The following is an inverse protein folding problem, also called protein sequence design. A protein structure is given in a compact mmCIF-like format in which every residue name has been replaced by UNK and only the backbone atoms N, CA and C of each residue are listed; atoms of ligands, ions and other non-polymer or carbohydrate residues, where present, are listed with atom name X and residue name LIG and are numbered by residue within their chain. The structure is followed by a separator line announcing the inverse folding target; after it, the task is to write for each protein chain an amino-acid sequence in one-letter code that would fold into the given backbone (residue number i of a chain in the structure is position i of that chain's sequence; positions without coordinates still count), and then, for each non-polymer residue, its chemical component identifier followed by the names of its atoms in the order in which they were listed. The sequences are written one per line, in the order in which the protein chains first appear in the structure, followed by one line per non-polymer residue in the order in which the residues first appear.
data_IF_039567627350
#
_entry.id   IF_039567627350
#
_cell.length_a   1.000
_cell.length_b   1.000
_cell.length_c   1.000
_cell.angle_alpha   90.00
_cell.angle_beta   90.00
_cell.angle_gamma   90.00
#
_symmetry.space_group_name_H-M   'P 1'
#
loop_
_entity.id
_entity.type
_entity.pdbx_description
1 polymer ?
#
# COMPACT_ATOMS: atom_id res chain seq x y z
N UNK A 1 -11.98 9.30 90.70
CA UNK A 1 -10.91 9.77 90.89
C UNK A 1 -9.65 9.47 90.70
N UNK A 2 -8.66 10.02 89.41
CA UNK A 2 -7.35 9.72 89.09
C UNK A 2 -6.12 11.15 89.87
N UNK A 3 -6.22 10.15 90.99
CA UNK A 3 -4.94 10.72 91.77
C UNK A 3 -3.81 10.70 91.05
N UNK A 4 -3.56 11.49 89.99
CA UNK A 4 -1.87 11.46 89.61
C UNK A 4 -0.84 12.04 90.74
N UNK A 5 -0.32 11.24 91.00
CA UNK A 5 1.03 11.82 91.87
C UNK A 5 1.48 12.95 90.76
N UNK A 6 2.07 14.25 91.23
CA UNK A 6 2.52 15.23 90.52
C UNK A 6 4.24 14.70 90.03
N UNK A 7 4.31 14.59 88.97
CA UNK A 7 5.48 14.17 88.12
C UNK A 7 6.14 15.95 88.70
N UNK A 8 7.77 15.68 87.77
CA UNK A 8 8.70 16.82 88.24
C UNK A 8 8.34 18.17 87.27
N UNK A 9 7.96 19.24 88.46
CA UNK A 9 7.00 20.32 87.55
C UNK A 9 8.58 21.20 87.29
N UNK A 10 8.53 21.53 85.86
CA UNK A 10 9.60 22.57 85.04
C UNK A 10 8.32 24.07 85.18
N UNK A 11 9.05 25.06 85.73
CA UNK A 11 8.30 26.30 86.19
C UNK A 11 6.67 26.14 85.81
N UNK A 12 6.10 25.66 86.70
CA UNK A 12 4.87 25.42 86.59
C UNK A 12 3.74 24.89 86.12
N UNK A 13 4.18 23.81 84.63
CA UNK A 13 3.72 23.05 84.43
C UNK A 13 4.18 21.58 84.30
N UNK A 14 3.06 20.28 84.78
CA UNK A 14 3.39 19.14 84.22
C UNK A 14 4.24 18.59 83.40
N UNK A 15 5.68 18.31 83.20
CA UNK A 15 6.04 17.92 82.53
C UNK A 15 5.34 16.61 81.73
N UNK A 16 4.54 15.85 82.40
CA UNK A 16 4.22 14.63 81.90
C UNK A 16 3.03 15.24 80.67
N UNK A 17 2.37 16.22 80.98
CA UNK A 17 0.99 16.77 80.51
C UNK A 17 1.73 17.35 79.10
N UNK A 18 3.11 18.25 78.75
CA UNK A 18 3.86 18.50 77.94
C UNK A 18 4.12 17.08 77.39
N UNK A 19 4.30 16.59 77.83
CA UNK A 19 5.14 14.85 77.35
C UNK A 19 4.11 14.13 76.38
N UNK A 20 3.07 14.51 76.75
CA UNK A 20 2.12 13.30 76.06
C UNK A 20 1.43 14.24 74.93
N UNK A 21 1.37 15.73 75.29
CA UNK A 21 0.80 16.37 74.09
C UNK A 21 1.71 16.35 72.76
N UNK A 22 3.04 16.74 73.01
CA UNK A 22 4.34 16.42 72.02
C UNK A 22 4.06 15.07 71.61
N UNK A 23 4.36 13.60 72.31
CA UNK A 23 4.18 12.37 71.93
C UNK A 23 2.61 12.03 71.25
N UNK A 24 1.59 13.01 70.97
CA UNK A 24 0.89 12.74 70.45
C UNK A 24 0.76 13.88 68.92
N UNK A 25 1.60 15.33 68.73
CA UNK A 25 1.25 15.60 67.96
C UNK A 25 2.92 15.28 66.94
N UNK A 26 3.85 14.56 67.72
CA UNK A 26 4.56 13.51 66.96
C UNK A 26 3.93 12.57 66.00
N UNK A 27 3.04 11.72 66.75
CA UNK A 27 2.53 10.45 66.18
C UNK A 27 1.58 11.15 65.44
N UNK A 28 0.88 11.84 64.96
CA UNK A 28 0.31 12.67 63.55
C UNK A 28 1.11 13.08 63.08
N UNK A 29 2.13 13.56 63.22
CA UNK A 29 3.33 14.30 62.33
C UNK A 29 3.96 12.79 61.32
N UNK A 30 4.22 11.66 62.26
CA UNK A 30 4.37 10.66 61.54
C UNK A 30 3.78 9.80 60.49
N UNK A 31 2.05 9.66 61.20
CA UNK A 31 1.52 9.29 60.02
C UNK A 31 0.93 10.16 59.21
N UNK A 32 0.88 11.27 59.19
CA UNK A 32 1.13 12.47 57.94
C UNK A 32 2.21 11.92 56.67
N UNK A 33 3.63 12.03 57.63
CA UNK A 33 4.68 11.47 56.69
C UNK A 33 4.65 10.46 55.63
N UNK A 34 4.14 9.44 56.46
CA UNK A 34 3.94 7.71 56.08
C UNK A 34 2.71 7.91 54.82
N UNK A 35 1.80 8.77 54.94
CA UNK A 35 0.71 8.66 53.72
C UNK A 35 1.02 10.04 52.97
N UNK A 36 2.05 10.62 53.19
CA UNK A 36 2.52 11.60 51.73
C UNK A 36 3.67 10.57 51.16
N UNK A 37 4.26 9.77 51.71
CA UNK A 37 5.30 9.06 51.20
C UNK A 37 4.91 7.48 50.16
N UNK A 38 3.25 6.89 50.72
CA UNK A 38 2.95 6.39 49.98
C UNK A 38 2.03 7.01 49.01
N UNK A 39 0.94 8.03 49.06
CA UNK A 39 1.00 8.83 47.82
C UNK A 39 1.59 9.28 46.70
N UNK A 40 2.59 9.40 46.80
CA UNK A 40 3.39 10.15 45.51
C UNK A 40 3.26 8.82 44.45
N UNK A 41 2.69 9.09 43.60
CA UNK A 41 2.96 8.10 42.32
C UNK A 41 3.86 8.54 41.71
N UNK A 42 4.89 8.01 41.19
CA UNK A 42 5.72 7.53 39.90
C UNK A 42 5.50 8.51 38.72
N UNK A 43 6.11 9.60 38.88
CA UNK A 43 5.84 10.50 37.73
C UNK A 43 6.20 9.49 36.02
N UNK A 44 6.93 8.73 36.42
CA UNK A 44 8.60 8.45 35.34
C UNK A 44 7.93 7.35 34.58
N UNK A 45 6.92 6.05 35.22
CA UNK A 45 5.98 5.61 34.63
C UNK A 45 4.66 6.20 33.37
N UNK A 46 4.45 7.01 33.75
CA UNK A 46 3.07 8.35 33.02
C UNK A 46 4.25 8.69 31.76
N UNK A 47 5.62 9.16 32.03
CA UNK A 47 6.64 9.84 30.94
C UNK A 47 7.07 8.58 30.06
N UNK A 48 7.00 7.47 30.50
CA UNK A 48 7.50 6.30 29.58
C UNK A 48 6.81 5.82 28.81
N UNK A 49 5.40 5.54 29.29
CA UNK A 49 4.41 5.45 28.41
C UNK A 49 3.66 6.72 27.51
N UNK A 50 3.78 8.02 27.87
CA UNK A 50 4.00 8.48 26.20
C UNK A 50 4.82 8.48 25.51
N UNK A 51 6.22 8.50 26.01
CA UNK A 51 7.21 8.42 24.70
C UNK A 51 7.21 7.12 23.86
N UNK A 52 6.47 6.01 24.55
CA UNK A 52 6.46 4.59 23.99
C UNK A 52 5.47 4.92 22.87
N UNK A 53 3.77 5.97 23.39
CA UNK A 53 2.98 5.85 22.12
C UNK A 53 2.98 7.00 21.12
N UNK A 54 4.11 7.89 21.54
CA UNK A 54 4.87 8.79 20.15
C UNK A 54 5.82 7.89 19.60
N UNK A 55 6.70 6.95 19.96
CA UNK A 55 7.34 6.12 19.02
C UNK A 55 6.67 5.23 18.25
N UNK A 56 5.68 4.97 18.88
CA UNK A 56 5.13 4.01 18.18
C UNK A 56 3.97 4.66 17.15
N UNK A 57 3.11 5.57 16.98
CA UNK A 57 2.91 6.37 16.20
C UNK A 57 3.64 6.80 15.41
N UNK A 58 5.08 7.34 15.82
CA UNK A 58 6.12 8.08 14.45
C UNK A 58 6.51 6.36 13.80
N UNK A 59 6.89 5.69 13.89
CA UNK A 59 6.48 4.46 13.40
C UNK A 59 5.08 3.72 12.42
N UNK A 60 4.51 3.90 12.98
CA UNK A 60 2.97 3.94 12.03
C UNK A 60 2.42 5.42 11.18
N UNK A 61 3.43 6.38 11.44
CA UNK A 61 3.02 7.34 10.58
C UNK A 61 4.28 7.30 9.47
N UNK A 62 5.13 6.59 9.35
CA UNK A 62 5.84 6.50 8.57
C UNK A 62 5.89 5.67 7.50
N UNK A 63 4.55 4.41 8.42
CA UNK A 63 3.93 3.68 7.21
C UNK A 63 3.26 4.11 6.24
N UNK A 64 2.10 5.33 6.96
CA UNK A 64 1.06 5.59 6.33
C UNK A 64 1.47 6.85 4.95
N UNK A 65 2.73 7.64 5.49
CA UNK A 65 2.97 8.55 5.01
C UNK A 65 3.48 9.13 3.67
N UNK A 66 4.15 7.90 2.95
CA UNK A 66 4.87 7.66 2.18
C UNK A 66 4.28 7.42 1.29
N UNK A 67 2.66 6.68 1.67
CA UNK A 67 2.08 6.60 0.39
C UNK A 67 1.17 8.04 -0.61
N UNK A 68 1.12 9.33 0.28
CA UNK A 68 0.74 10.38 -0.07
C UNK A 68 1.59 11.11 -1.46
N UNK A 69 2.56 10.86 -1.71
CA UNK A 69 3.27 11.63 -2.78
C UNK A 69 3.20 10.22 -4.28
N UNK A 70 3.18 8.99 -3.51
CA UNK A 70 2.97 7.61 -4.28
C UNK A 70 2.10 7.71 -5.59
N UNK A 71 0.94 8.95 -5.53
CA UNK A 71 -0.16 8.07 -5.96
C UNK A 71 -0.14 9.33 -7.36
N UNK A 72 0.66 9.93 -8.19
CA UNK A 72 0.22 11.07 -9.40
C UNK A 72 1.28 9.65 -10.49
N UNK A 73 2.05 8.66 -9.93
CA UNK A 73 1.92 7.68 -11.15
C UNK A 73 0.97 6.69 -10.52
N UNK A 74 -0.55 7.24 -11.54
CA UNK A 74 -1.28 5.71 -11.57
C UNK A 74 -1.24 4.51 -11.75
N UNK A 75 -0.73 3.99 -10.80
CA UNK A 75 -0.45 2.66 -11.03
C UNK A 75 -1.93 2.24 -11.82
N UNK A 76 -1.56 1.30 -13.11
CA UNK A 76 -2.36 0.51 -13.95
C UNK A 76 -1.89 -0.92 -13.41
N UNK A 77 -3.06 -1.32 -12.27
CA UNK A 77 -3.06 -2.46 -11.66
C UNK A 77 -3.19 -3.78 -13.30
N UNK A 78 -4.07 -3.29 -13.98
CA UNK A 78 -4.05 -4.27 -15.07
C UNK A 78 -3.30 -4.41 -16.07
N UNK A 79 -2.08 -3.76 -16.27
CA UNK A 79 -0.97 -3.22 -16.91
C UNK A 79 -0.36 -4.10 -15.87
N UNK A 80 0.23 -4.62 -14.65
CA UNK A 80 0.78 -4.43 -13.71
C UNK A 80 0.72 -6.50 -13.65
N UNK A 81 -0.18 -6.95 -13.79
CA UNK A 81 -1.26 -8.31 -13.61
C UNK A 81 -0.71 -8.50 -15.03
N UNK A 82 -0.96 -7.90 -16.68
CA UNK A 82 -0.14 -8.29 -17.87
C UNK A 82 1.30 -8.55 -17.55
N UNK A 83 2.15 -7.51 -16.80
CA UNK A 83 3.31 -7.53 -16.88
C UNK A 83 3.83 -8.93 -16.53
N UNK A 84 2.90 -9.34 -15.13
CA UNK A 84 3.90 -10.17 -14.27
C UNK A 84 3.18 -11.65 -15.28
N UNK A 85 2.17 -11.90 -15.76
CA UNK A 85 1.68 -12.92 -16.57
C UNK A 85 3.28 -13.15 -18.05
N UNK A 86 3.35 -11.84 -18.57
CA UNK A 86 4.38 -11.95 -19.73
C UNK A 86 6.04 -12.28 -19.31
N UNK A 87 6.62 -11.91 -17.90
CA UNK A 87 7.77 -11.86 -17.28
C UNK A 87 7.82 -13.62 -17.19
N UNK A 88 6.19 -13.94 -16.45
CA UNK A 88 6.61 -15.48 -16.30
C UNK A 88 6.54 -16.25 -17.36
N UNK A 89 5.79 -15.69 -18.27
CA UNK A 89 5.85 -16.70 -19.72
C UNK A 89 7.33 -16.56 -20.27
N UNK A 90 8.35 -15.59 -20.29
CA UNK A 90 9.79 -15.33 -20.25
C UNK A 90 9.40 -14.48 -22.17
N UNK A 91 8.36 -13.76 -22.46
CA UNK A 91 7.69 -13.33 -23.76
C UNK A 91 8.56 -11.97 -23.43
N UNK A 92 8.77 -11.43 -22.50
CA UNK A 92 8.93 -9.90 -22.57
C UNK A 92 10.14 -9.41 -22.57
N UNK A 93 10.91 -9.08 -23.38
CA UNK A 93 11.95 -8.97 -24.24
C UNK A 93 12.15 -7.48 -24.05
N UNK A 94 13.04 -6.71 -22.80
CA UNK A 94 13.28 -5.55 -23.30
C UNK A 94 13.69 -4.53 -24.11
N UNK A 95 14.41 -5.08 -25.60
CA UNK A 95 14.32 -4.47 -26.38
C UNK A 95 13.20 -4.16 -27.36
N UNK A 96 12.33 -5.47 -27.36
CA UNK A 96 10.68 -5.16 -27.47
C UNK A 96 10.04 -4.03 -27.05
N UNK A 97 10.07 -4.18 -25.68
CA UNK A 97 9.18 -2.83 -24.77
C UNK A 97 10.08 -1.62 -25.16
N UNK A 98 11.67 -1.29 -25.45
CA UNK A 98 12.05 0.03 -25.57
C UNK A 98 11.05 0.36 -27.08
N UNK A 99 11.30 -0.55 -27.77
CA UNK A 99 11.01 -0.26 -29.67
C UNK A 99 9.17 -0.02 -29.48
N UNK A 100 8.65 -0.48 -28.75
CA UNK A 100 7.45 -0.41 -28.70
C UNK A 100 6.93 1.18 -28.29
N UNK A 101 7.49 0.91 -27.06
CA UNK A 101 7.94 2.31 -26.12
C UNK A 101 7.84 4.11 -26.90
N UNK A 102 8.67 3.55 -27.84
CA UNK A 102 9.50 4.54 -28.55
C UNK A 102 8.15 4.76 -30.00
N UNK A 103 7.25 3.84 -30.28
CA UNK A 103 6.64 4.24 -31.53
C UNK A 103 4.98 4.43 -30.72
N UNK A 104 4.68 3.72 -29.14
CA UNK A 104 3.43 4.21 -28.58
C UNK A 104 3.95 6.08 -28.17
N UNK A 105 5.39 6.65 -28.06
CA UNK A 105 5.68 7.94 -28.10
C UNK A 105 5.38 8.62 -29.08
N UNK A 106 5.84 8.22 -30.07
CA UNK A 106 5.11 8.95 -31.51
C UNK A 106 4.18 8.87 -31.57
N UNK A 107 2.75 7.71 -31.63
CA UNK A 107 1.42 7.92 -31.28
C UNK A 107 1.46 8.63 -30.75
N UNK A 108 2.16 10.01 -29.63
CA UNK A 108 1.73 10.50 -28.42
C UNK A 108 1.25 9.63 -27.29
N UNK A 109 1.03 8.25 -26.72
CA UNK A 109 1.00 7.72 -25.62
C UNK A 109 2.17 7.71 -24.67
N UNK A 110 2.08 8.65 -23.83
CA UNK A 110 3.15 8.94 -22.87
C UNK A 110 3.60 7.77 -21.99
N UNK A 111 2.00 6.53 -21.72
CA UNK A 111 2.25 5.74 -20.73
C UNK A 111 3.00 4.83 -21.34
N UNK A 112 4.24 4.18 -20.59
CA UNK A 112 4.83 3.09 -20.87
C UNK A 112 4.35 2.02 -20.50
N UNK A 113 3.44 1.85 -19.80
CA UNK A 113 2.51 0.64 -18.87
C UNK A 113 1.83 -0.09 -20.49
N UNK A 114 1.29 0.97 -21.28
CA UNK A 114 0.52 0.32 -22.66
C UNK A 114 1.44 -0.49 -23.59
N UNK A 115 2.80 -0.32 -23.39
CA UNK A 115 3.92 -0.95 -24.21
C UNK A 115 3.56 -2.90 -23.77
N UNK A 116 3.70 -3.08 -22.37
CA UNK A 116 2.98 -4.26 -22.27
C UNK A 116 1.33 -4.74 -22.70
N UNK A 117 0.88 -4.06 -22.85
CA UNK A 117 -0.58 -4.31 -23.15
C UNK A 117 -0.57 -4.84 -24.66
N UNK A 118 0.11 -3.86 -25.39
CA UNK A 118 0.26 -4.23 -26.86
C UNK A 118 0.99 -5.42 -27.66
N UNK A 119 2.02 -6.03 -26.68
CA UNK A 119 2.74 -7.05 -26.78
C UNK A 119 1.99 -8.03 -26.35
N UNK A 120 0.98 -8.21 -25.22
CA UNK A 120 0.13 -9.12 -24.86
C UNK A 120 -0.93 -9.09 -25.78
N UNK A 121 -1.06 -8.00 -26.56
CA UNK A 121 -2.28 -7.99 -27.50
C UNK A 121 -1.55 -9.06 -28.63
N UNK A 122 -0.41 -8.85 -29.31
CA UNK A 122 0.59 -9.75 -30.11
C UNK A 122 0.60 -10.90 -29.61
N UNK A 123 0.52 -11.52 -29.02
CA UNK A 123 0.13 -12.87 -28.38
C UNK A 123 -1.34 -13.31 -28.21
N UNK A 124 -1.98 -12.94 -27.47
CA UNK A 124 -3.65 -13.42 -27.34
C UNK A 124 -4.04 -13.29 -28.45
N UNK A 125 -4.33 -11.70 -29.67
CA UNK A 125 -4.91 -12.06 -30.41
C UNK A 125 -5.10 -12.95 -31.39
N UNK A 126 -4.00 -13.47 -32.37
CA UNK A 126 -3.49 -14.60 -33.05
C UNK A 126 -4.76 -15.70 -32.27
N UNK A 127 -4.06 -15.95 -31.27
CA UNK A 127 -5.03 -17.53 -29.99
C UNK A 127 -6.46 -17.32 -30.30
N UNK A 128 -6.72 -16.37 -30.16
CA UNK A 128 -8.29 -15.80 -29.81
C UNK A 128 -9.26 -15.78 -31.33
N UNK A 129 -8.39 -15.29 -32.00
CA UNK A 129 -8.67 -14.83 -33.13
C UNK A 129 -9.16 -16.34 -33.97
N UNK A 130 -7.84 -16.81 -33.86
CA UNK A 130 -7.56 -18.38 -34.53
C UNK A 130 -8.57 -19.38 -33.98
N UNK A 131 -8.06 -19.41 -32.96
CA UNK A 131 -9.44 -20.46 -32.06
C UNK A 131 -11.19 -20.28 -32.39
N UNK A 132 -11.53 -18.91 -32.25
CA UNK A 132 -12.52 -18.39 -32.86
C UNK A 132 -13.39 -18.79 -34.35
N UNK A 133 -11.95 -18.71 -35.50
CA UNK A 133 -11.92 -18.67 -36.78
C UNK A 133 -12.38 -20.22 -36.73
N UNK A 134 -11.33 -21.22 -36.17
CA UNK A 134 -11.05 -22.74 -36.08
C UNK A 134 -12.78 -23.17 -35.95
N UNK A 135 -13.11 -22.83 -34.63
CA UNK A 135 -14.24 -23.13 -34.12
C UNK A 135 -15.93 -22.99 -34.97
N UNK A 136 -15.53 -21.51 -35.80
CA UNK A 136 -17.15 -21.42 -36.65
C UNK A 136 -16.81 -21.71 -38.02
N UNK A 137 -15.53 -21.89 -38.39
CA UNK A 137 -14.87 -22.51 -39.42
C UNK A 137 -15.47 -23.75 -39.88
N UNK A 138 -15.39 -24.61 -38.86
CA UNK A 138 -14.69 -26.51 -38.94
C UNK A 138 -15.39 -26.96 -37.71
N UNK A 139 -16.20 -26.29 -36.48
CA UNK A 139 -16.81 -26.77 -35.75
C UNK A 139 -18.20 -26.41 -35.89
N UNK A 140 -18.69 -25.76 -36.09
CA UNK A 140 -20.09 -24.75 -36.40
C UNK A 140 -20.15 -25.19 -38.29
N UNK A 141 -19.56 -25.38 -38.88
CA UNK A 141 -19.08 -25.26 -40.58
C UNK A 141 -20.66 -24.45 -40.97
N UNK A 142 -20.13 -23.31 -40.50
CA UNK A 142 -20.98 -21.93 -41.07
C UNK A 142 -20.91 -21.74 -42.72
N UNK A 143 -19.94 -22.24 -43.11
CA UNK A 143 -19.85 -22.00 -44.69
C UNK A 143 -19.67 -23.22 -45.35
N UNK A 144 -20.48 -24.15 -45.23
CA UNK A 144 -20.34 -25.20 -45.83
C UNK A 144 -19.90 -25.61 -46.99
N UNK A 145 -20.05 -24.94 -48.34
CA UNK A 145 -20.08 -24.39 -49.55
C UNK A 145 -18.38 -24.24 -49.93
N UNK A 146 -17.67 -23.80 -49.14
CA UNK A 146 -16.43 -23.25 -48.64
C UNK A 146 -15.53 -24.65 -49.23
N UNK A 147 -14.65 -25.05 -50.05
CA UNK A 147 -13.86 -25.79 -50.38
C UNK A 147 -12.46 -25.58 -49.54
N UNK A 148 -12.04 -26.41 -48.96
CA UNK A 148 -11.40 -26.57 -48.08
C UNK A 148 -9.78 -25.76 -48.39
N UNK A 149 -9.61 -25.14 -49.42
CA UNK A 149 -8.51 -23.87 -49.40
C UNK A 149 -9.44 -22.53 -48.83
N UNK A 150 -10.67 -22.34 -49.14
CA UNK A 150 -11.12 -21.10 -48.73
C UNK A 150 -11.44 -20.92 -47.17
N UNK A 151 -12.01 -22.38 -46.34
CA UNK A 151 -11.73 -22.16 -45.41
C UNK A 151 -10.64 -22.14 -44.28
N UNK A 152 -9.58 -22.54 -44.91
CA UNK A 152 -8.07 -22.54 -44.95
C UNK A 152 -7.59 -21.12 -44.73
N UNK A 153 -8.10 -20.55 -45.90
CA UNK A 153 -8.03 -19.18 -46.43
C UNK A 153 -8.98 -17.94 -45.33
N UNK A 154 -9.84 -18.38 -44.74
CA UNK A 154 -10.17 -17.63 -44.49
C UNK A 154 -9.75 -17.34 -42.41
N UNK A 155 -9.29 -19.13 -42.16
CA UNK A 155 -8.45 -18.84 -40.76
C UNK A 155 -6.93 -18.43 -40.84
N UNK A 156 -6.48 -18.51 -41.62
CA UNK A 156 -5.18 -18.09 -42.04
C UNK A 156 -5.42 -16.62 -41.82
N UNK A 157 -6.18 -15.64 -42.71
CA UNK A 157 -6.67 -14.32 -42.37
C UNK A 157 -7.02 -14.10 -41.09
N UNK A 158 -7.73 -14.59 -40.32
CA UNK A 158 -8.05 -13.87 -39.14
C UNK A 158 -6.94 -14.10 -38.10
N UNK A 159 -6.13 -15.19 -38.37
CA UNK A 159 -4.68 -15.42 -37.16
C UNK A 159 -3.84 -14.58 -37.86
N UNK A 160 -4.16 -13.85 -38.82
CA UNK A 160 -2.96 -12.93 -39.71
C UNK A 160 -2.93 -11.98 -39.23
N UNK A 161 -4.01 -11.36 -39.41
CA UNK A 161 -4.91 -10.07 -38.48
C UNK A 161 -4.94 -9.92 -37.44
N UNK A 162 -4.82 -10.59 -36.50
CA UNK A 162 -4.94 -10.67 -35.51
C UNK A 162 -3.36 -10.62 -34.72
N UNK A 163 -2.57 -11.10 -35.79
CA UNK A 163 -1.35 -10.92 -35.22
C UNK A 163 -0.39 -9.44 -35.72
N UNK A 164 -0.50 -9.43 -36.83
CA UNK A 164 -0.54 -7.60 -37.12
C UNK A 164 -1.65 -6.45 -36.94
N UNK A 165 -2.68 -6.66 -36.22
CA UNK A 165 -3.30 -5.91 -35.86
C UNK A 165 -3.03 -4.82 -34.77
N UNK A 166 -2.59 -5.39 -33.72
CA UNK A 166 -1.86 -4.55 -33.24
C UNK A 166 -0.82 -3.29 -33.56
N UNK A 167 0.15 -4.15 -34.25
CA UNK A 167 1.18 -2.94 -35.02
C UNK A 167 0.47 -2.18 -35.93
N UNK A 168 -0.24 -2.56 -36.77
CA UNK A 168 -1.19 -2.06 -37.82
C UNK A 168 -1.77 -0.95 -36.87
N UNK A 169 -2.76 -0.79 -35.73
CA UNK A 169 -3.31 0.13 -35.17
C UNK A 169 -2.63 1.14 -35.03
N UNK A 170 -1.24 1.02 -34.50
CA UNK A 170 0.06 1.61 -34.00
C UNK A 170 0.51 2.81 -34.54
N UNK A 171 0.67 1.93 -36.28
CA UNK A 171 1.12 2.67 -37.32
C UNK A 171 0.00 3.80 -37.64
N UNK A 172 -1.17 3.41 -37.73
CA UNK A 172 -2.23 4.36 -38.40
C UNK A 172 -2.28 5.47 -37.19
N UNK A 173 -2.40 5.23 -36.21
CA UNK A 173 -2.08 6.37 -34.99
C UNK A 173 -0.89 6.92 -35.23
N UNK A 174 -0.06 6.66 -35.52
CA UNK A 174 1.64 7.54 -35.77
C UNK A 174 1.09 8.57 -37.15
N UNK A 175 0.40 7.89 -38.25
CA UNK A 175 0.25 8.04 -39.69
C UNK A 175 -0.67 9.86 -39.50
N UNK A 176 -1.60 9.35 -38.94
CA UNK A 176 -2.47 10.37 -38.46
C UNK A 176 -1.99 11.45 -37.81
N UNK A 177 -1.06 11.16 -37.14
CA UNK A 177 -0.39 12.31 -35.73
C UNK A 177 0.76 13.05 -36.88
N UNK A 178 1.36 12.63 -37.69
CA UNK A 178 2.32 13.01 -38.45
C UNK A 178 1.68 14.02 -39.56
N UNK A 179 0.44 13.06 -40.15
CA UNK A 179 -0.23 13.95 -41.32
C UNK A 179 -1.00 15.55 -40.54
N UNK A 180 -1.44 15.26 -39.26
CA UNK A 180 -2.09 16.23 -38.60
C UNK A 180 -0.69 17.59 -38.11
N UNK A 181 0.62 17.19 -38.28
CA UNK A 181 1.17 18.02 -38.05
C UNK A 181 2.16 18.66 -39.04
N UNK A 182 1.80 18.41 -40.23
CA UNK A 182 2.21 18.44 -41.71
C UNK A 182 1.30 19.50 -41.84
N UNK A 183 0.22 19.41 -41.76
CA UNK A 183 -1.01 20.44 -41.91
C UNK A 183 -1.00 21.44 -41.49
#
# INVERSE_FOLDING_TARGET
MLQQPAGPTLLGFDVILIGTILVGLAAVSVMVAIYAAVTVKDPMAKRVKTLNARREELKAGIATTARKRASIVRKNETADKMKAILSRLKVLQDSQLQVITQKLAQAGIRKKEWAVAVIFGRMVLPVVLGTFAAIVIYWVDYFPDWGSMKKFGGFALAVGAGYKGPDIFIQNMIGKRTDAIRK
#
